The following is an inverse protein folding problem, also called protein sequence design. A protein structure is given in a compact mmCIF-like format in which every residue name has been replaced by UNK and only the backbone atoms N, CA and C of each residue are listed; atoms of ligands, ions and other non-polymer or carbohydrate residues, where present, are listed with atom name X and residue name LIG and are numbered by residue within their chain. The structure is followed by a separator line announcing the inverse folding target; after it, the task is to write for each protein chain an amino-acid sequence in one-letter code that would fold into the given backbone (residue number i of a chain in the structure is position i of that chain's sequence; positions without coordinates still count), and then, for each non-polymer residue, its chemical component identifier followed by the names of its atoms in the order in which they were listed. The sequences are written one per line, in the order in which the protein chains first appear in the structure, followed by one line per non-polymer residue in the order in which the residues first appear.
data_IF_725230417737
#
_entry.id   IF_725230417737
#
_cell.length_a   1.000
_cell.length_b   1.000
_cell.length_c   1.000
_cell.angle_alpha   90.00
_cell.angle_beta   90.00
_cell.angle_gamma   90.00
#
_symmetry.space_group_name_H-M   'P 1'
#
loop_
_entity.id
_entity.type
_entity.pdbx_description
1 polymer ?
#
# COMPACT_ATOMS: atom_id res chain seq x y z
N UNK A 1 0.95 -10.19 1.37
CA UNK A 1 2.76 -10.44 1.81
C UNK A 1 3.45 -9.43 1.02
N UNK A 2 3.43 -8.89 -0.05
CA UNK A 2 4.26 -8.43 -1.36
C UNK A 2 4.04 -6.80 -0.71
N UNK A 3 3.05 -6.35 0.23
CA UNK A 3 2.43 -4.99 0.48
C UNK A 3 3.49 -4.70 1.73
N UNK A 4 3.98 -5.76 2.61
CA UNK A 4 4.65 -5.54 3.79
C UNK A 4 6.11 -5.51 3.46
N UNK A 5 6.48 -6.47 2.44
CA UNK A 5 7.82 -6.63 1.73
C UNK A 5 8.38 -5.56 1.19
N UNK A 6 7.09 -4.30 0.80
CA UNK A 6 7.23 -3.49 -0.22
C UNK A 6 7.35 -1.82 0.62
N UNK A 7 7.00 -2.15 1.84
CA UNK A 7 7.52 -0.74 3.08
C UNK A 7 8.80 -0.55 3.48
N UNK A 8 9.21 0.88 2.94
CA UNK A 8 10.29 1.40 2.62
C UNK A 8 11.46 0.73 1.76
N UNK A 9 11.34 0.33 0.92
CA UNK A 9 12.28 -0.15 0.15
C UNK A 9 11.46 0.06 -1.53
N UNK A 10 12.55 -0.17 -2.77
CA UNK A 10 12.65 -0.31 -4.25
C UNK A 10 11.68 -1.37 -4.44
N UNK A 11 11.29 -1.83 -5.65
CA UNK A 11 10.46 -3.19 -6.00
C UNK A 11 11.55 -3.91 -6.38
N UNK A 12 12.86 -3.69 -7.16
CA UNK A 12 14.09 -4.65 -6.92
C UNK A 12 14.58 -5.11 -5.31
N UNK A 13 14.42 -4.56 -4.47
CA UNK A 13 14.30 -5.47 -3.63
C UNK A 13 13.31 -5.95 -2.47
N UNK A 14 12.17 -5.38 -2.97
CA UNK A 14 10.80 -5.93 -2.21
C UNK A 14 11.29 -7.29 -3.28
N UNK A 15 10.87 -7.45 -4.80
CA UNK A 15 11.40 -8.69 -5.23
C UNK A 15 12.19 -10.04 -5.00
N UNK A 16 13.12 -9.34 -4.88
CA UNK A 16 14.46 -10.36 -4.30
C UNK A 16 14.46 -10.91 -3.01
N UNK A 17 13.31 -10.11 -1.83
CA UNK A 17 13.35 -10.49 -0.58
C UNK A 17 11.94 -11.64 -0.85
N UNK A 18 10.99 -11.05 -1.45
CA UNK A 18 9.44 -12.00 -1.67
C UNK A 18 10.25 -13.39 -2.52
N UNK A 19 11.38 -13.41 -3.37
CA UNK A 19 11.69 -14.75 -4.18
C UNK A 19 12.29 -15.64 -3.46
N UNK A 20 13.09 -15.21 -2.33
CA UNK A 20 14.49 -15.82 -1.62
C UNK A 20 13.33 -16.00 0.03
N UNK A 21 12.51 -15.77 -0.06
CA UNK A 21 11.10 -15.98 1.14
C UNK A 21 10.69 -17.53 0.79
N UNK A 22 10.17 -17.52 -0.28
CA UNK A 22 9.30 -18.64 -1.05
C UNK A 22 9.97 -19.36 -1.96
N UNK A 23 11.51 -19.42 -2.03
CA UNK A 23 12.77 -20.45 -1.87
C UNK A 23 13.14 -21.19 -0.67
N UNK A 24 13.14 -20.20 0.42
CA UNK A 24 13.58 -20.81 1.50
C UNK A 24 12.04 -21.59 2.45
N UNK A 25 10.85 -21.15 2.15
CA UNK A 25 9.97 -21.73 2.79
C UNK A 25 8.75 -21.68 1.68
N UNK A 26 8.58 -22.93 1.15
CA UNK A 26 7.42 -23.09 0.09
C UNK A 26 6.12 -22.22 0.40
N UNK A 27 5.57 -22.90 1.70
CA UNK A 27 4.33 -22.53 1.69
C UNK A 27 4.36 -21.49 2.85
N UNK A 28 2.99 -20.84 2.82
CA UNK A 28 2.96 -19.62 4.02
C UNK A 28 2.51 -20.00 5.42
N UNK A 29 1.85 -21.61 5.59
CA UNK A 29 2.20 -22.49 6.36
C UNK A 29 3.56 -22.52 6.95
N UNK A 30 4.17 -22.72 6.21
CA UNK A 30 5.91 -22.94 6.80
C UNK A 30 6.23 -21.31 7.41
N UNK A 31 6.27 -20.10 6.62
CA UNK A 31 6.12 -19.17 7.34
C UNK A 31 5.70 -18.53 8.42
N UNK A 32 4.61 -19.36 8.67
CA UNK A 32 3.68 -18.96 9.66
C UNK A 32 4.39 -19.70 11.17
N UNK A 33 5.24 -20.74 10.90
CA UNK A 33 5.94 -21.96 12.04
C UNK A 33 6.76 -21.52 11.83
N UNK A 34 7.87 -20.88 11.01
CA UNK A 34 9.36 -21.00 11.02
C UNK A 34 9.63 -19.99 12.42
N UNK A 35 10.82 -19.99 12.67
CA UNK A 35 11.78 -19.14 13.48
C UNK A 35 12.17 -18.10 12.89
N UNK A 36 11.91 -16.82 13.80
CA UNK A 36 11.41 -15.29 12.94
C UNK A 36 12.93 -15.47 12.79
N UNK A 37 14.65 -15.99 13.28
CA UNK A 37 15.73 -15.62 12.45
C UNK A 37 15.73 -16.14 11.01
N UNK A 38 14.70 -17.14 10.77
CA UNK A 38 14.98 -17.44 9.57
C UNK A 38 14.18 -17.07 8.14
N UNK A 39 12.93 -16.44 8.61
CA UNK A 39 12.15 -15.37 7.94
C UNK A 39 13.03 -14.03 7.58
N UNK A 40 13.99 -13.41 9.16
CA UNK A 40 14.76 -12.26 8.70
C UNK A 40 15.91 -12.37 7.86
N UNK A 41 16.40 -13.49 7.49
CA UNK A 41 17.88 -13.87 7.00
C UNK A 41 17.05 -13.76 5.01
N UNK A 42 15.87 -14.62 5.19
CA UNK A 42 15.16 -14.54 3.91
C UNK A 42 14.56 -13.28 3.17
N UNK A 43 13.84 -12.25 4.04
CA UNK A 43 13.65 -11.13 3.47
C UNK A 43 15.06 -10.15 3.83
N UNK A 44 15.96 -10.16 3.97
CA UNK A 44 17.03 -9.39 4.44
C UNK A 44 17.67 -8.25 3.15
N UNK A 45 17.27 -8.41 2.18
CA UNK A 45 17.28 -7.44 0.95
C UNK A 45 16.14 -6.63 0.39
N UNK A 46 15.03 -7.09 1.39
CA UNK A 46 13.70 -5.98 1.47
C UNK A 46 14.07 -4.81 2.75
N UNK A 47 15.52 -5.14 3.28
CA UNK A 47 15.46 -4.03 4.49
C UNK A 47 13.86 -3.98 5.67
N UNK A 48 14.73 -3.72 6.80
CA UNK A 48 13.61 -3.52 8.10
C UNK A 48 13.41 -4.91 8.49
N UNK A 49 14.33 -5.96 8.06
CA UNK A 49 13.75 -7.33 8.35
C UNK A 49 13.62 -7.71 10.02
N UNK A 50 14.03 -7.17 10.68
CA UNK A 50 13.99 -7.56 11.85
C UNK A 50 12.48 -7.00 12.44
N UNK A 51 11.79 -5.79 12.09
CA UNK A 51 10.29 -5.53 12.35
C UNK A 51 9.75 -6.31 11.18
N UNK A 52 9.85 -6.04 10.11
CA UNK A 52 8.78 -7.16 9.09
C UNK A 52 8.45 -8.41 9.09
N UNK A 53 9.75 -9.24 9.58
CA UNK A 53 9.53 -10.60 9.95
C UNK A 53 8.37 -10.94 10.41
N UNK A 54 8.40 -10.32 12.35
CA UNK A 54 7.37 -10.33 13.10
C UNK A 54 6.26 -10.16 12.48
N UNK A 55 5.78 -9.31 11.88
CA UNK A 55 4.49 -8.70 11.81
C UNK A 55 4.37 -9.89 10.60
N UNK A 56 4.67 -10.41 9.57
CA UNK A 56 4.60 -11.23 8.19
C UNK A 56 3.71 -12.32 9.14
N UNK A 57 4.99 -12.98 9.78
CA UNK A 57 4.36 -14.41 10.85
C UNK A 57 2.77 -13.97 11.46
N UNK A 58 3.19 -13.15 12.41
CA UNK A 58 1.99 -12.18 12.90
C UNK A 58 0.58 -12.41 12.18
N UNK A 59 0.52 -11.38 10.85
CA UNK A 59 -0.69 -11.69 9.87
C UNK A 59 -1.03 -13.06 9.91
N UNK A 60 -0.20 -14.23 9.36
CA UNK A 60 -0.38 -15.31 8.84
C UNK A 60 -1.14 -16.40 9.90
N UNK A 61 -0.51 -16.24 11.16
CA UNK A 61 -1.21 -16.41 11.81
C UNK A 61 -2.44 -16.18 12.65
N UNK A 62 -2.48 -14.62 12.46
CA UNK A 62 -4.30 -13.94 12.71
C UNK A 62 -5.22 -14.91 11.53
N UNK A 63 -4.56 -14.70 10.14
CA UNK A 63 -5.35 -15.17 9.15
C UNK A 63 -5.75 -17.03 9.66
N UNK A 64 -4.89 -17.87 9.80
CA UNK A 64 -4.81 -18.90 10.26
C UNK A 64 -6.63 -18.92 11.28
N UNK A 65 -6.08 -18.37 12.70
CA UNK A 65 -6.93 -17.79 13.83
C UNK A 65 -8.21 -18.18 13.04
N UNK A 66 -8.39 -16.81 12.38
CA UNK A 66 -9.65 -16.72 11.74
C UNK A 66 -10.41 -17.78 10.43
N UNK A 67 -9.69 -18.97 10.03
CA UNK A 67 -9.72 -20.17 9.68
C UNK A 67 -9.45 -20.02 8.28
N UNK A 68 -9.00 -19.13 7.99
CA UNK A 68 -8.67 -18.31 6.66
C UNK A 68 -7.42 -18.97 5.88
N UNK A 69 -7.71 -19.94 5.13
CA UNK A 69 -6.68 -21.06 4.40
C UNK A 69 -5.25 -19.74 3.96
N UNK A 70 -4.11 -19.93 3.86
CA UNK A 70 -3.14 -19.66 3.74
C UNK A 70 -2.30 -19.75 2.47
N UNK A 71 -3.77 -19.26 1.38
CA UNK A 71 -3.51 -19.69 -0.12
C UNK A 71 -3.98 -18.67 -1.02
N UNK A 72 -4.20 -18.27 -2.15
CA UNK A 72 -4.50 -17.23 -2.83
C UNK A 72 -6.01 -16.89 -2.78
N UNK A 73 -6.70 -18.40 -2.72
CA UNK A 73 -7.99 -18.27 -2.32
C UNK A 73 -8.59 -17.74 -0.95
N UNK A 74 -8.17 -18.15 -0.37
CA UNK A 74 -8.88 -18.02 1.05
C UNK A 74 -9.16 -16.23 1.04
N UNK A 75 -8.40 -15.67 0.69
CA UNK A 75 -9.03 -14.38 0.90
C UNK A 75 -10.23 -13.82 -0.14
N UNK A 76 -9.66 -14.69 -1.38
CA UNK A 76 -11.16 -14.36 -2.43
C UNK A 76 -12.33 -14.32 -1.99
N UNK A 77 -13.04 -15.42 -1.55
CA UNK A 77 -13.69 -15.80 -0.79
C UNK A 77 -14.78 -15.03 -0.29
N UNK A 78 -13.63 -14.08 0.60
CA UNK A 78 -14.42 -12.85 1.73
C UNK A 78 -15.29 -12.01 0.98
N UNK A 79 -16.60 -11.67 1.15
CA UNK A 79 -17.34 -10.68 0.99
C UNK A 79 -16.31 -9.39 1.28
N UNK A 80 -16.67 -8.31 0.18
CA UNK A 80 -15.55 -6.87 0.14
C UNK A 80 -15.60 -6.00 1.57
N UNK A 81 -16.65 -5.62 1.71
CA UNK A 81 -17.03 -4.89 3.17
C UNK A 81 -16.19 -5.61 4.71
N UNK A 82 -16.61 -7.02 4.54
CA UNK A 82 -15.88 -7.59 5.47
C UNK A 82 -14.77 -8.12 5.66
N UNK A 83 -13.57 -8.04 4.17
CA UNK A 83 -12.13 -8.37 4.20
C UNK A 83 -11.58 -6.85 4.29
N UNK A 84 -12.15 -5.64 4.39
CA UNK A 84 -11.39 -4.51 4.67
C UNK A 84 -11.61 -4.95 5.95
N UNK A 85 -12.72 -4.59 6.86
CA UNK A 85 -12.25 -4.65 8.58
C UNK A 85 -11.23 -5.81 8.83
N UNK A 86 -11.40 -6.87 8.01
CA UNK A 86 -10.30 -8.04 8.76
C UNK A 86 -9.06 -7.90 8.23
N UNK A 87 -8.85 -7.25 7.13
CA UNK A 87 -7.09 -6.95 6.80
C UNK A 87 -6.88 -5.75 7.49
N UNK A 88 -7.85 -4.73 8.13
CA UNK A 88 -7.15 -3.51 8.79
C UNK A 88 -7.21 -4.25 10.79
N UNK A 89 -7.64 -5.28 10.82
CA UNK A 89 -7.79 -5.84 12.64
C UNK A 89 -6.59 -6.66 12.36
N UNK A 90 -5.61 -6.81 11.07
CA UNK A 90 -4.60 -7.53 11.21
C UNK A 90 -3.54 -7.24 11.69
N UNK A 91 -2.40 -7.61 12.58
CA UNK A 91 -1.32 -6.63 13.19
C UNK A 91 -0.64 -6.54 12.37
N UNK A 92 -0.62 -4.84 12.83
CA UNK A 92 0.74 -4.00 11.38
C UNK A 92 -0.27 -3.67 10.17
N UNK A 93 -1.57 -4.04 9.56
CA UNK A 93 -1.90 -3.51 8.42
C UNK A 93 -3.10 -2.30 8.96
N UNK A 94 -2.02 -1.34 8.41
CA UNK A 94 -3.46 -0.29 8.89
C UNK A 94 -4.39 -0.03 7.16
N UNK A 95 -5.00 1.31 7.10
CA UNK A 95 -5.82 1.57 6.46
C UNK A 95 -5.14 1.27 5.15
N UNK A 96 -3.89 1.97 4.51
CA UNK A 96 -2.98 1.86 3.34
C UNK A 96 -2.86 0.82 3.13
N UNK A 97 -2.57 -0.03 3.68
CA UNK A 97 -1.95 -1.33 3.51
C UNK A 97 -2.93 -2.51 3.02
N UNK A 98 -4.22 -2.22 3.80
CA UNK A 98 -5.39 -3.20 3.34
C UNK A 98 -6.16 -2.78 2.08
N UNK A 99 -6.21 -1.32 1.43
CA UNK A 99 -6.51 -0.66 0.58
C UNK A 99 -5.49 -1.03 -0.23
N UNK A 100 -4.18 -1.16 -0.84
CA UNK A 100 -2.97 -2.18 -1.66
C UNK A 100 -3.47 -3.22 -1.57
N UNK A 101 -3.59 -3.90 -0.65
CA UNK A 101 -3.75 -5.51 -0.82
C UNK A 101 -5.42 -5.80 -1.71
N UNK A 102 -6.61 -5.21 -1.47
CA UNK A 102 -7.33 -4.70 -2.04
C UNK A 102 -7.33 -4.67 -3.63
N UNK A 103 -6.50 -3.69 -3.46
CA UNK A 103 -6.44 -3.24 -5.18
C UNK A 103 -5.55 -4.00 -5.94
N UNK A 104 -4.22 -3.98 -5.44
CA UNK A 104 -3.19 -4.78 -6.08
C UNK A 104 -3.04 -6.05 -5.96
N UNK A 105 -3.96 -6.88 -4.91
CA UNK A 105 -3.74 -8.60 -5.16
C UNK A 105 -5.53 -9.04 -5.24
N UNK A 106 -6.07 -8.35 -4.86
CA UNK A 106 -7.12 -8.98 -5.09
C UNK A 106 -8.69 -8.28 -6.27
N UNK A 107 -7.64 -7.23 -6.85
CA UNK A 107 -8.53 -6.38 -8.08
C UNK A 107 -9.83 -6.14 -7.53
N UNK A 108 -10.00 -5.27 -6.20
CA UNK A 108 -10.90 -4.66 -5.34
C UNK A 108 -11.21 -3.41 -5.31
N UNK A 109 -12.24 -2.36 -5.59
CA UNK A 109 -11.75 -1.08 -5.76
C UNK A 109 -11.92 -0.75 -4.26
N UNK A 110 -11.03 -0.44 -4.17
CA UNK A 110 -10.20 0.29 -2.92
C UNK A 110 -9.00 1.56 -3.01
N UNK A 111 -9.72 2.53 -2.75
CA UNK A 111 -8.18 3.55 -3.34
C UNK A 111 -7.19 3.76 -1.78
N UNK A 112 -6.11 3.51 -2.37
CA UNK A 112 -4.99 3.45 -1.39
C UNK A 112 -4.38 4.49 -1.07
N UNK A 113 -4.26 5.63 -0.16
CA UNK A 113 -3.70 6.79 0.03
C UNK A 113 -2.62 6.53 0.74
N UNK A 114 -1.07 7.01 0.37
CA UNK A 114 0.21 7.50 0.29
C UNK A 114 0.27 9.00 0.77
N UNK A 115 1.67 9.10 1.53
CA UNK A 115 1.76 10.56 1.36
C UNK A 115 2.00 11.55 -0.02
N UNK A 116 2.35 10.60 -0.94
CA UNK A 116 2.18 11.05 -2.26
C UNK A 116 0.84 11.50 -2.72
N UNK A 117 0.06 10.95 -2.43
CA UNK A 117 -1.37 10.54 -2.79
C UNK A 117 -2.42 11.90 -2.31
N UNK A 118 -2.08 12.13 -0.91
CA UNK A 118 -2.76 12.79 -0.19
C UNK A 118 -2.26 14.20 -0.53
N UNK A 119 -1.14 14.14 -0.65
CA UNK A 119 -0.33 15.25 -0.83
C UNK A 119 -0.73 16.16 -2.07
N UNK A 120 -0.57 15.19 -3.32
CA UNK A 120 -0.88 15.45 -4.65
C UNK A 120 -3.16 16.13 -4.88
N UNK A 121 -3.68 14.92 -4.14
CA UNK A 121 -4.88 15.30 -4.29
C UNK A 121 -5.32 16.33 -3.50
N UNK A 122 -4.83 16.86 -2.22
CA UNK A 122 -5.43 18.45 -1.74
C UNK A 122 -4.74 19.10 -2.47
N UNK A 123 -3.43 18.97 -3.20
CA UNK A 123 -2.61 20.31 -3.91
C UNK A 123 -3.50 20.79 -5.66
N UNK A 124 -4.34 19.43 -5.80
CA UNK A 124 -4.87 19.32 -6.93
C UNK A 124 -6.50 20.16 -6.81
N UNK A 125 -7.21 20.23 -5.57
CA UNK A 125 -8.44 20.15 -5.34
C UNK A 125 -9.21 19.09 -5.26
N UNK A 126 -8.78 18.07 -5.53
CA UNK A 126 -9.57 16.92 -5.65
C UNK A 126 -10.28 16.20 -4.16
N UNK A 127 -9.85 16.92 -3.07
CA UNK A 127 -10.02 16.42 -1.72
C UNK A 127 -10.32 18.07 -0.80
N UNK A 128 -10.85 17.98 0.11
CA UNK A 128 -10.84 18.98 0.96
C UNK A 128 -9.43 19.42 1.37
N UNK A 129 -8.93 20.79 1.96
CA UNK A 129 -7.36 21.02 1.98
C UNK A 129 -7.17 20.53 3.32
N UNK A 130 -8.44 20.29 4.17
CA UNK A 130 -7.92 19.73 5.77
C UNK A 130 -8.00 17.77 5.80
N UNK A 131 -8.21 17.63 4.62
CA UNK A 131 -9.17 16.28 4.66
C UNK A 131 -7.91 15.33 5.44
N UNK A 132 -8.50 14.28 5.92
CA UNK A 132 -6.99 13.31 6.76
C UNK A 132 -6.96 12.14 5.49
N UNK A 133 -5.90 11.61 5.77
CA UNK A 133 -5.58 10.30 4.52
C UNK A 133 -6.65 9.14 4.42
N UNK A 134 -7.42 9.49 5.37
CA UNK A 134 -8.69 8.55 5.39
C UNK A 134 -10.09 9.09 4.84
N UNK A 135 -9.61 10.33 4.83
CA UNK A 135 -11.18 11.07 4.44
C UNK A 135 -10.84 11.38 3.34
N UNK A 136 -9.24 11.32 2.25
CA UNK A 136 -8.80 11.18 1.51
C UNK A 136 -9.39 10.25 0.83
N UNK A 137 -8.73 8.98 1.10
CA UNK A 137 -9.62 7.60 1.11
C UNK A 137 -10.81 7.51 0.40
N UNK A 138 -11.55 8.04 0.79
CA UNK A 138 -13.48 8.11 1.15
C UNK A 138 -13.43 8.85 -0.29
N UNK A 139 -13.09 10.36 0.05
CA UNK A 139 -13.91 11.51 -1.20
C UNK A 139 -12.95 10.68 -2.77
N UNK A 140 -11.47 9.94 -2.58
CA UNK A 140 -11.45 9.69 -3.62
C UNK A 140 -12.23 8.26 -4.28
N UNK A 141 -12.13 7.68 -3.37
CA UNK A 141 -13.16 6.47 -3.46
C UNK A 141 -14.25 6.23 -4.54
N UNK A 142 -14.90 7.40 -3.82
CA UNK A 142 -16.44 7.81 -4.61
C UNK A 142 -16.58 8.72 -5.59
N UNK A 143 -15.61 9.06 -6.43
CA UNK A 143 -15.28 9.43 -7.83
C UNK A 143 -15.00 8.87 -8.27
N UNK A 144 -14.41 7.34 -8.27
CA UNK A 144 -13.21 6.79 -9.23
C UNK A 144 -14.01 5.61 -9.39
N UNK A 145 -14.09 5.12 -10.61
CA UNK A 145 -14.55 3.80 -10.70
C UNK A 145 -13.36 2.78 -10.31
N UNK A 146 -13.87 1.38 -10.59
CA UNK A 146 -12.36 0.51 -9.96
C UNK A 146 -11.67 0.46 -10.77
N UNK A 147 -11.79 0.08 -12.12
CA UNK A 147 -10.37 0.44 -13.23
C UNK A 147 -9.79 1.46 -13.20
N UNK A 148 -10.62 2.69 -13.20
CA UNK A 148 -9.43 3.40 -12.90
C UNK A 148 -8.80 3.95 -12.06
N UNK A 149 -9.11 3.35 -10.55
CA UNK A 149 -8.50 3.21 -9.29
C UNK A 149 -6.86 3.16 -9.21
N UNK A 150 -6.74 1.67 -10.13
CA UNK A 150 -5.39 1.40 -10.12
C UNK A 150 -4.50 2.43 -10.72
N UNK A 151 -4.85 2.90 -12.28
CA UNK A 151 -4.21 3.93 -13.08
C UNK A 151 -3.68 5.69 -12.33
N UNK A 152 -5.26 5.90 -11.84
CA UNK A 152 -5.24 7.07 -11.25
C UNK A 152 -3.98 7.07 -9.63
N UNK A 153 -4.45 5.86 -8.54
CA UNK A 153 -3.16 5.91 -7.85
C UNK A 153 -1.48 6.12 -8.26
N UNK A 154 -1.56 5.01 -9.60
CA UNK A 154 -0.32 4.91 -9.86
C UNK A 154 0.50 6.68 -10.48
N UNK A 155 -0.26 7.24 -11.20
CA UNK A 155 -0.03 8.56 -11.49
C UNK A 155 -0.14 9.93 -10.48
N UNK A 156 -1.11 9.60 -9.18
CA UNK A 156 -0.53 10.61 -8.97
C UNK A 156 0.51 10.40 -7.87
N UNK A 157 1.21 8.78 -7.42
CA UNK A 157 2.19 8.50 -6.96
C UNK A 157 3.43 8.96 -7.77
N UNK A 158 3.49 8.59 -9.28
CA UNK A 158 4.33 8.91 -10.07
C UNK A 158 4.34 10.65 -9.83
N UNK A 159 3.57 11.48 -10.27
CA UNK A 159 3.34 12.47 -10.52
C UNK A 159 4.05 13.36 -8.76
N UNK A 160 3.88 12.75 -7.47
CA UNK A 160 3.78 12.94 -6.04
C UNK A 160 5.52 13.09 -6.26
N UNK A 161 5.56 11.85 -6.84
CA UNK A 161 7.65 11.40 -6.36
C UNK A 161 8.39 12.68 -7.62
N UNK A 162 8.18 12.59 -8.62
CA UNK A 162 8.98 13.27 -9.59
C UNK A 162 8.79 14.71 -9.98
N UNK A 163 7.32 15.83 -9.81
CA UNK A 163 7.00 16.77 -10.59
C UNK A 163 6.30 17.43 -8.99
N UNK A 164 5.47 17.20 -8.39
CA UNK A 164 4.38 17.40 -7.09
C UNK A 164 5.32 17.24 -5.94
N UNK A 165 6.28 17.40 -6.03
CA UNK A 165 7.02 16.97 -4.65
C UNK A 165 6.98 18.13 -3.49
N UNK A 166 7.56 17.20 -2.03
CA UNK A 166 6.96 17.72 -1.20
C UNK A 166 6.86 19.85 -0.48
N UNK A 167 8.79 19.58 -1.13
CA UNK A 167 8.91 21.00 -0.22
C UNK A 167 9.30 21.56 -1.67
N UNK A 168 9.08 22.09 -2.13
CA UNK A 168 9.23 22.49 -3.59
C UNK A 168 8.85 22.17 -5.06
N UNK A 169 7.62 21.85 -4.74
CA UNK A 169 6.84 20.99 -6.21
C UNK A 169 7.33 22.31 -7.82
N UNK A 170 7.71 21.15 -8.82
CA UNK A 170 8.14 21.80 -10.05
C UNK A 170 6.95 22.50 -10.75
N UNK A 171 6.06 23.41 -10.50
CA UNK A 171 5.05 23.78 -10.93
C UNK A 171 5.42 24.23 -12.47
N UNK A 172 6.50 24.84 -12.91
CA UNK A 172 6.67 25.26 -14.17
C UNK A 172 7.17 24.00 -15.23
N UNK A 173 7.24 23.43 -14.44
CA UNK A 173 7.33 21.93 -16.07
C UNK A 173 5.76 20.98 -15.27
N UNK A 174 5.00 21.30 -14.59
CA UNK A 174 3.91 20.63 -14.26
C UNK A 174 2.45 20.40 -15.35
N UNK A 175 2.43 19.93 -16.08
CA UNK A 175 1.03 19.47 -17.07
C UNK A 175 -0.14 19.88 -16.31
N UNK A 176 -0.47 19.63 -15.40
CA UNK A 176 -1.46 19.97 -14.85
C UNK A 176 -1.64 21.72 -14.56
N UNK A 177 -0.46 22.73 -14.21
CA UNK A 177 -0.18 23.43 -14.13
C UNK A 177 -1.54 24.74 -13.58
N UNK A 178 -2.01 24.65 -15.01
CA UNK A 178 -3.16 25.62 -15.36
C UNK A 178 -4.24 25.00 -14.54
N UNK A 179 -5.00 24.03 -14.50
CA UNK A 179 -5.85 23.52 -13.67
C UNK A 179 -6.01 23.26 -12.42
N UNK A 180 -4.44 23.74 -11.87
CA UNK A 180 -4.47 22.93 -10.32
C UNK A 180 -4.29 24.25 -9.66
N UNK A 181 -5.37 24.56 -8.80
CA UNK A 181 -5.61 25.56 -7.30
C UNK A 181 -4.23 25.55 -6.65
N UNK A 182 -3.20 25.18 -6.63
CA UNK A 182 -2.17 24.47 -5.85
C UNK A 182 -2.01 24.94 -4.17
N UNK A 183 -3.42 24.46 -3.95
CA UNK A 183 -3.72 23.94 -2.66
C UNK A 183 -2.51 24.01 -1.52
N UNK A 184 -2.04 25.08 -0.38
CA UNK A 184 -1.23 25.09 0.15
C UNK A 184 -0.05 24.65 -0.26
N UNK A 185 0.68 25.27 -1.57
CA UNK A 185 1.78 25.51 -1.67
C UNK A 185 2.47 26.92 -1.63
N UNK A 186 3.19 27.30 -0.73
CA UNK A 186 4.10 28.35 -0.83
C UNK A 186 5.32 28.96 -1.41
N UNK A 187 5.62 27.68 -1.82
CA UNK A 187 6.90 27.45 -2.11
C UNK A 187 7.37 26.75 -3.81
N UNK A 188 7.49 27.24 -4.86
CA UNK A 188 7.44 26.29 -6.21
C UNK A 188 8.81 26.19 -6.87
N UNK A 189 9.07 26.29 -7.10
CA UNK A 189 10.04 25.97 -9.15
C UNK A 189 9.48 26.41 -10.35
#
# INVERSE_FOLDING_TARGET
MLTILSQNTNDTNRDRAYAELRRTLPSWDDVADAPLPVIERAIRSGGLAPTKAPRIRAVLRALREHGIALDDRGLRGIRHDRLYELLVGLPGVGPKTAACVLLFSLDRPYFPVDTHVHRVAIRLGLVRPKATAVQTQQELQAVQGPREMYEVHMNLIRHGRHVCVALRPICSECVLSDICPKVGVTRRR
#
